data_IF_004311195706
#
_entry.id   IF_004311195706
#
_cell.length_a   1.000
_cell.length_b   1.000
_cell.length_c   1.000
_cell.angle_alpha   90.00
_cell.angle_beta   90.00
_cell.angle_gamma   90.00
#
_symmetry.space_group_name_H-M   'P 1'
#
loop_
_entity.id
_entity.type
_entity.pdbx_description
1 polymer ?
#
# COMPACT_ATOMS: atom_id res chain seq x y z
N UNK A 1 -9.93 -5.94 22.53
CA UNK A 1 -10.14 -4.82 21.99
C UNK A 1 -10.13 -5.34 20.01
N UNK A 2 -11.42 -4.39 19.80
CA UNK A 2 -11.69 -4.95 18.37
C UNK A 2 -11.65 -3.61 17.42
N UNK A 3 -10.94 -2.15 17.87
CA UNK A 3 -11.35 -1.33 17.25
C UNK A 3 -9.77 -0.44 16.66
N UNK A 4 -8.47 -2.19 16.41
CA UNK A 4 -7.36 -1.10 16.11
C UNK A 4 -7.18 -1.73 14.61
N UNK A 5 -7.86 -3.36 14.38
CA UNK A 5 -7.82 -3.77 13.13
C UNK A 5 -8.11 -3.27 11.62
N UNK A 6 -9.75 -2.80 12.00
CA UNK A 6 -10.01 -1.80 10.70
C UNK A 6 -8.97 -0.75 10.48
N UNK A 7 -8.53 0.45 11.39
CA UNK A 7 -7.68 1.21 11.41
C UNK A 7 -6.69 1.15 11.10
N UNK A 8 -6.03 0.12 11.34
CA UNK A 8 -4.75 -0.77 10.38
C UNK A 8 -4.76 -0.85 9.09
N UNK A 9 -5.81 -1.48 8.51
CA UNK A 9 -6.37 -1.88 7.47
C UNK A 9 -6.25 -0.41 6.61
N UNK A 10 -7.00 0.57 6.97
CA UNK A 10 -7.13 1.92 6.36
C UNK A 10 -5.61 2.85 6.23
N UNK A 11 -4.99 2.35 7.31
CA UNK A 11 -3.52 2.97 7.53
C UNK A 11 -2.84 2.18 6.27
N UNK A 12 -3.22 1.06 6.08
CA UNK A 12 -2.13 0.49 4.74
C UNK A 12 -2.74 0.63 3.44
N UNK A 13 -4.00 0.74 3.47
CA UNK A 13 -4.44 1.40 2.08
C UNK A 13 -4.27 2.69 1.93
N UNK A 14 -4.06 3.60 2.97
CA UNK A 14 -3.57 5.09 2.80
C UNK A 14 -1.94 4.90 2.16
N UNK A 15 -1.02 3.97 2.99
CA UNK A 15 0.02 3.61 2.14
C UNK A 15 -0.04 3.17 0.77
N UNK A 16 -0.71 2.23 0.68
CA UNK A 16 -0.26 1.55 -1.11
C UNK A 16 -0.78 2.73 -2.00
N UNK A 17 -1.92 3.48 -1.56
CA UNK A 17 -2.34 4.58 -2.29
C UNK A 17 -1.07 5.96 -2.78
N UNK A 18 -0.67 5.72 -1.55
CA UNK A 18 0.89 7.15 -1.39
C UNK A 18 2.10 6.42 -2.40
N UNK A 19 2.08 4.99 -2.51
CA UNK A 19 3.03 4.58 -2.89
C UNK A 19 2.86 4.34 -4.23
N UNK A 20 1.77 3.89 -4.88
CA UNK A 20 1.27 4.43 -6.25
C UNK A 20 1.58 5.51 -6.78
N UNK A 21 0.57 6.49 -6.35
CA UNK A 21 1.16 7.60 -6.46
C UNK A 21 2.67 7.93 -6.28
N UNK A 22 3.73 8.15 -5.58
CA UNK A 22 4.95 8.41 -5.65
C UNK A 22 5.71 7.03 -7.27
N UNK A 23 5.07 6.22 -6.97
CA UNK A 23 5.20 5.27 -8.35
C UNK A 23 5.06 5.73 -9.84
N UNK A 24 3.90 6.71 -9.67
CA UNK A 24 3.50 7.54 -11.01
C UNK A 24 4.30 8.50 -11.12
N UNK A 25 4.27 9.25 -9.94
CA UNK A 25 5.11 10.64 -10.28
C UNK A 25 6.91 9.93 -10.57
N UNK A 26 7.75 8.80 -10.32
CA UNK A 26 8.98 8.24 -10.41
C UNK A 26 8.71 8.24 -12.22
N UNK A 27 7.81 7.67 -12.28
CA UNK A 27 7.48 6.81 -13.53
C UNK A 27 7.46 8.30 -14.90
N UNK A 28 6.54 8.90 -14.42
CA UNK A 28 6.51 10.02 -15.15
C UNK A 28 8.51 11.08 -15.24
N UNK A 29 8.77 10.84 -14.38
CA UNK A 29 9.89 11.65 -13.90
C UNK A 29 11.28 10.59 -15.20
N UNK A 30 10.85 9.66 -15.38
CA UNK A 30 11.61 8.68 -16.43
C UNK A 30 12.43 7.85 -15.22
N UNK A 31 12.28 7.63 -13.94
CA UNK A 31 13.05 7.11 -13.06
C UNK A 31 12.02 5.82 -12.72
N UNK A 32 12.53 4.41 -13.61
CA UNK A 32 11.32 2.99 -13.42
C UNK A 32 11.75 2.45 -12.58
N UNK A 33 13.17 2.00 -11.39
CA UNK A 33 13.62 1.51 -11.01
C UNK A 33 12.84 1.90 -9.63
N UNK A 34 13.04 3.18 -8.79
CA UNK A 34 12.20 4.21 -8.07
C UNK A 34 10.67 3.54 -8.29
N UNK A 35 10.09 4.33 -9.30
CA UNK A 35 9.02 3.40 -10.07
C UNK A 35 8.29 2.08 -9.43
N UNK A 36 9.38 1.17 -9.50
CA UNK A 36 9.26 -0.04 -9.72
C UNK A 36 9.28 -0.70 -8.03
N UNK A 37 10.53 0.14 -7.32
CA UNK A 37 10.55 -0.20 -5.86
C UNK A 37 9.18 0.40 -4.89
N UNK A 38 8.43 1.68 -5.29
CA UNK A 38 7.31 1.94 -4.91
C UNK A 38 6.23 1.06 -4.99
N UNK A 39 5.98 0.61 -6.51
CA UNK A 39 4.94 -0.79 -6.87
C UNK A 39 5.08 -1.42 -5.87
N UNK A 40 6.37 -2.30 -5.57
CA UNK A 40 6.21 -3.53 -4.79
C UNK A 40 6.04 -3.15 -3.36
N UNK A 41 6.26 -1.79 -2.79
CA UNK A 41 5.97 -1.61 -1.40
C UNK A 41 4.20 -1.49 -1.94
N UNK A 42 3.84 -0.83 -2.33
CA UNK A 42 1.82 -0.52 -2.71
C UNK A 42 1.35 -2.03 -2.48
N UNK A 43 2.08 -2.87 -3.29
CA UNK A 43 1.45 -3.83 -3.44
C UNK A 43 1.74 -4.65 -1.72
N UNK A 44 2.64 -4.65 -1.59
CA UNK A 44 3.15 -4.95 -0.19
C UNK A 44 1.89 -4.71 0.84
N UNK A 45 1.82 -3.44 0.94
CA UNK A 45 0.75 -3.29 1.70
C UNK A 45 -0.73 -3.03 1.70
N UNK A 46 -1.07 -3.06 0.91
CA UNK A 46 -2.37 -3.86 0.00
C UNK A 46 -2.57 -5.18 0.10
N UNK A 47 -1.64 -6.12 0.30
CA UNK A 47 -1.55 -7.88 0.78
C UNK A 47 -1.51 -7.45 2.37
N UNK A 48 -0.88 -7.03 2.85
CA UNK A 48 -1.05 -7.13 4.47
C UNK A 48 -2.43 -6.35 4.93
N UNK A 49 -3.22 -5.29 4.11
CA UNK A 49 -4.13 -4.81 4.01
C UNK A 49 -5.05 -5.83 4.13
N UNK A 50 -5.11 -6.65 3.23
CA UNK A 50 -5.90 -8.10 2.83
C UNK A 50 -6.15 -9.05 3.62
N UNK A 51 -4.87 -9.39 3.77
CA UNK A 51 -4.83 -10.35 5.10
C UNK A 51 -5.78 -9.99 6.43
N UNK A 52 -5.19 -8.63 6.55
CA UNK A 52 -5.94 -8.06 8.31
C UNK A 52 -7.06 -7.68 7.77
N UNK A 53 -7.83 -7.47 7.32
CA UNK A 53 -9.20 -7.39 6.78
C UNK A 53 -9.91 -8.87 6.41
N UNK A 54 -8.96 -9.78 6.15
CA UNK A 54 -9.86 -11.51 6.00
C UNK A 54 -9.61 -12.09 6.64
N UNK A 55 -8.92 -12.01 7.64
CA UNK A 55 -8.69 -13.19 9.01
C UNK A 55 -9.82 -12.56 9.98
N UNK A 56 -10.51 -11.15 9.64
CA UNK A 56 -12.21 -11.03 10.48
C UNK A 56 -13.64 -11.43 10.28
N UNK A 57 -13.37 -12.16 9.13
CA UNK A 57 -14.67 -13.04 8.54
C UNK A 57 -14.75 -14.21 9.14
#
# INVERSE_FOLDING_TARGET
MAYDAPKKAAEHHEHAAKAHDAAAEHHAKGDPEAAQEHAVKAHAHSTEAHQKSVVHQ
#
